data_IF_133678035126
#
_entry.id   IF_133678035126
#
_cell.length_a   1.000
_cell.length_b   1.000
_cell.length_c   1.000
_cell.angle_alpha   90.00
_cell.angle_beta   90.00
_cell.angle_gamma   90.00
#
_symmetry.space_group_name_H-M   'P 1'
#
loop_
_entity.id
_entity.type
_entity.pdbx_description
1 polymer ?
#
# COMPACT_ATOMS: atom_id res chain seq x y z
N UNK A 1 10.14 -14.84 -0.02
CA UNK A 1 8.43 -14.38 0.40
C UNK A 1 8.11 -13.38 -0.60
N UNK A 2 6.47 -13.59 -1.16
CA UNK A 2 6.63 -12.39 -1.69
C UNK A 2 5.83 -11.45 -1.22
N UNK A 3 5.96 -10.59 -0.02
CA UNK A 3 4.89 -10.03 0.99
C UNK A 3 4.19 -9.07 0.18
N UNK A 4 5.24 -8.71 -1.12
CA UNK A 4 4.97 -7.49 -2.23
C UNK A 4 4.14 -7.53 -2.72
N UNK A 5 3.23 -8.80 -2.67
CA UNK A 5 1.90 -9.33 -3.69
C UNK A 5 1.09 -9.48 -2.95
N UNK A 6 0.74 -9.37 -1.45
CA UNK A 6 0.55 -10.50 -0.61
C UNK A 6 -1.08 -8.99 -0.07
N UNK A 7 -2.57 -9.81 -0.28
CA UNK A 7 -3.51 -8.29 -0.06
C UNK A 7 -3.23 -8.27 1.41
N UNK A 8 -2.59 -9.15 2.66
CA UNK A 8 -3.15 -8.70 3.51
C UNK A 8 -1.82 -7.83 4.23
N UNK A 9 -1.24 -7.14 3.55
CA UNK A 9 -0.46 -6.36 3.24
C UNK A 9 -0.98 -4.73 3.31
N UNK A 10 -2.17 -4.38 2.79
CA UNK A 10 -2.83 -3.37 2.06
C UNK A 10 -3.97 -3.10 2.84
N UNK A 11 -4.22 -1.91 2.99
CA UNK A 11 -5.25 -1.36 4.57
C UNK A 11 -6.52 -1.77 3.92
N UNK A 12 -7.60 -2.73 4.74
CA UNK A 12 -8.46 -2.98 4.86
C UNK A 12 -9.88 -2.24 3.77
N UNK A 13 -9.86 -1.03 3.79
CA UNK A 13 -10.39 -0.17 2.91
C UNK A 13 -9.81 -0.60 1.52
N UNK A 14 -8.54 -0.49 1.22
CA UNK A 14 -8.50 -1.25 -0.19
C UNK A 14 -8.71 -3.06 -0.55
N UNK A 15 -7.97 -3.27 0.66
CA UNK A 15 -8.28 -4.83 0.80
C UNK A 15 -9.74 -5.52 0.87
N UNK A 16 -10.78 -4.74 1.15
CA UNK A 16 -11.91 -4.97 1.29
C UNK A 16 -12.39 -4.91 -0.26
N UNK A 17 -11.93 -4.14 -1.13
CA UNK A 17 -12.61 -3.52 -2.70
C UNK A 17 -11.79 -3.91 -3.60
N UNK A 18 -10.67 -4.66 -3.22
CA UNK A 18 -9.44 -5.36 -4.21
C UNK A 18 -10.13 -6.46 -5.34
N UNK A 19 -11.28 -7.51 -5.08
CA UNK A 19 -11.48 -8.15 -5.80
C UNK A 19 -12.49 -7.28 -7.16
N UNK A 20 -13.45 -6.59 -6.33
CA UNK A 20 -14.29 -5.87 -7.04
C UNK A 20 -13.61 -4.94 -8.23
N UNK A 21 -12.50 -4.09 -7.44
CA UNK A 21 -11.41 -3.54 -8.35
C UNK A 21 -10.52 -4.47 -9.67
N UNK A 22 -10.57 -5.43 -9.03
CA UNK A 22 -9.61 -6.17 -10.00
C UNK A 22 -10.49 -7.19 -11.22
N UNK A 23 -11.90 -7.42 -10.74
CA UNK A 23 -12.71 -8.03 -11.89
C UNK A 23 -13.85 -6.58 -12.72
N UNK A 24 -13.67 -4.98 -11.86
CA UNK A 24 -14.00 -4.26 -12.79
C UNK A 24 -12.84 -3.52 -14.41
N UNK A 25 -11.64 -4.21 -13.70
CA UNK A 25 -10.93 -4.09 -14.58
C UNK A 25 -10.53 -4.78 -15.71
N UNK A 26 -10.80 -6.34 -15.03
CA UNK A 26 -10.59 -7.37 -16.07
C UNK A 26 -11.79 -7.54 -17.24
N UNK A 27 -12.96 -7.04 -16.74
CA UNK A 27 -14.33 -6.84 -17.09
C UNK A 27 -13.54 -6.02 -18.69
N UNK A 28 -13.11 -4.43 -18.78
CA UNK A 28 -12.48 -3.77 -19.45
C UNK A 28 -11.63 -4.85 -20.57
N UNK A 29 -11.02 -5.47 -20.10
CA UNK A 29 -9.86 -6.10 -21.24
C UNK A 29 -10.25 -7.39 -22.03
N UNK A 30 -9.43 -6.82 -23.21
CA UNK A 30 -9.94 -8.18 -24.28
C UNK A 30 -9.95 -9.71 -23.61
N UNK A 31 -10.61 -10.62 -24.67
CA UNK A 31 -10.18 -11.72 -24.29
C UNK A 31 -9.06 -12.41 -24.15
N UNK A 32 -8.67 -13.37 -22.91
CA UNK A 32 -7.33 -13.72 -23.15
C UNK A 32 -6.32 -12.93 -21.94
N UNK A 33 -7.09 -12.22 -21.51
CA UNK A 33 -5.87 -11.36 -20.57
C UNK A 33 -6.75 -11.39 -19.16
N UNK A 34 -5.77 -11.41 -18.15
CA UNK A 34 -5.70 -11.07 -16.63
C UNK A 34 -5.42 -9.97 -16.27
N UNK A 35 -5.64 -9.88 -15.00
CA UNK A 35 -5.25 -9.19 -13.99
C UNK A 35 -5.10 -9.46 -13.13
N UNK A 36 -3.87 -8.95 -11.84
CA UNK A 36 -3.16 -9.32 -10.94
C UNK A 36 -3.01 -8.35 -9.68
N UNK A 37 -2.98 -8.58 -7.94
CA UNK A 37 -2.37 -7.46 -7.61
C UNK A 37 -0.64 -8.02 -7.96
N UNK A 38 0.13 -7.14 -8.55
CA UNK A 38 1.93 -7.19 -8.82
C UNK A 38 2.73 -6.46 -7.32
N UNK A 39 2.29 -5.68 -7.29
CA UNK A 39 2.91 -4.76 -6.02
C UNK A 39 2.30 -4.20 -4.93
N UNK A 40 2.11 -4.30 -3.82
CA UNK A 40 1.48 -4.02 -2.23
C UNK A 40 2.38 -3.74 -1.25
N UNK A 41 2.83 -3.84 -0.56
CA UNK A 41 3.69 -3.65 0.84
C UNK A 41 5.35 -3.49 0.17
N UNK A 42 5.61 -2.27 0.51
CA UNK A 42 7.60 -2.53 0.19
C UNK A 42 8.02 -1.70 1.01
N UNK A 43 8.79 -2.21 1.90
CA UNK A 43 9.61 -1.64 2.92
C UNK A 43 10.49 -0.42 2.02
N UNK A 44 11.45 0.57 3.23
CA UNK A 44 12.01 1.28 2.88
C UNK A 44 13.23 0.80 2.18
N UNK A 45 13.92 -0.19 2.30
CA UNK A 45 14.93 -1.06 2.10
C UNK A 45 14.50 -1.53 0.10
N UNK A 46 13.65 -1.99 -0.12
CA UNK A 46 13.04 -2.11 -1.47
C UNK A 46 12.49 -0.68 -2.05
N UNK A 47 12.10 -0.10 -1.49
CA UNK A 47 11.46 1.52 -1.91
C UNK A 47 13.43 1.73 -2.39
N UNK A 48 14.05 1.91 -1.63
CA UNK A 48 15.31 2.31 -2.17
C UNK A 48 16.28 1.65 -3.39
N UNK A 49 16.00 0.54 -3.37
CA UNK A 49 16.55 -0.45 -4.75
C UNK A 49 15.82 0.05 -5.74
N UNK A 50 14.98 0.32 -5.69
CA UNK A 50 13.91 0.94 -7.17
C UNK A 50 14.40 2.34 -7.07
N UNK A 51 14.68 3.14 -6.03
CA UNK A 51 15.23 4.61 -5.94
C UNK A 51 16.79 4.75 -6.34
N UNK A 52 17.01 3.61 -6.46
CA UNK A 52 18.89 3.53 -7.12
C UNK A 52 18.32 3.21 -8.40
N UNK A 53 17.87 2.45 -9.19
CA UNK A 53 17.64 2.69 -10.89
C UNK A 53 17.53 3.63 -11.23
N UNK A 54 18.74 3.52 -12.34
CA UNK A 54 18.82 4.93 -13.41
C UNK A 54 19.80 5.88 -12.48
N UNK A 55 20.49 5.56 -11.27
CA UNK A 55 20.88 6.63 -10.88
C UNK A 55 22.26 6.05 -10.46
N UNK A 56 23.31 6.85 -9.98
CA UNK A 56 24.59 6.52 -9.38
C UNK A 56 24.87 7.65 -8.36
N UNK A 57 25.52 7.18 -7.48
CA UNK A 57 25.83 8.26 -5.83
C UNK A 57 27.38 8.36 -6.61
N UNK A 58 27.41 10.07 -6.27
CA UNK A 58 28.70 10.71 -6.81
C UNK A 58 28.71 12.07 -5.79
N UNK A 59 29.68 12.25 -5.54
CA UNK A 59 30.05 13.86 -4.77
C UNK A 59 28.96 14.01 -3.30
N UNK A 60 28.43 12.64 -2.85
CA UNK A 60 27.89 12.62 -1.60
C UNK A 60 26.35 13.01 -2.29
N UNK A 61 25.65 12.54 -3.06
CA UNK A 61 24.49 12.67 -3.88
C UNK A 61 24.27 11.83 -4.87
N UNK A 62 22.83 11.36 -4.91
CA UNK A 62 22.40 10.31 -6.21
C UNK A 62 21.65 11.18 -7.33
N UNK A 63 22.78 10.70 -8.64
CA UNK A 63 22.63 11.43 -9.64
C UNK A 63 21.69 10.68 -10.55
N UNK A 64 20.80 11.41 -11.13
CA UNK A 64 20.28 10.47 -12.48
C UNK A 64 21.04 10.55 -13.39
N UNK A 65 21.36 9.44 -14.41
CA UNK A 65 22.23 8.71 -15.43
C UNK A 65 21.65 7.88 -16.49
N UNK A 66 19.52 7.95 -16.13
CA UNK A 66 18.98 7.04 -16.94
C UNK A 66 17.70 6.86 -16.29
N UNK A 67 16.66 6.27 -17.26
CA UNK A 67 15.69 6.31 -16.49
C UNK A 67 15.33 5.97 -15.11
N UNK A 68 14.36 6.64 -15.09
CA UNK A 68 13.87 6.10 -13.36
C UNK A 68 12.50 5.79 -13.13
N UNK A 69 12.32 5.07 -12.26
CA UNK A 69 11.06 3.95 -11.68
C UNK A 69 10.85 4.33 -10.64
N UNK A 70 11.12 5.56 -9.95
CA UNK A 70 10.09 6.38 -8.17
C UNK A 70 11.58 7.92 -8.33
N UNK A 71 10.95 8.60 -7.53
CA UNK A 71 11.82 9.84 -7.05
C UNK A 71 11.85 9.84 -5.51
N UNK A 72 10.94 8.42 -5.08
CA UNK A 72 11.14 8.16 -3.29
C UNK A 72 12.28 7.54 -3.16
N UNK A 73 13.41 7.93 -2.46
CA UNK A 73 14.01 7.12 -1.60
C UNK A 73 13.80 6.13 -0.38
N UNK A 74 12.36 6.10 0.43
CA UNK A 74 11.93 5.11 0.80
C UNK A 74 12.55 5.63 2.86
N UNK A 75 13.55 6.26 2.80
CA UNK A 75 14.00 6.89 4.32
C UNK A 75 13.50 8.15 4.62
N UNK A 76 13.89 9.29 3.87
CA UNK A 76 13.70 10.63 3.74
C UNK A 76 12.24 11.11 3.07
N UNK A 77 12.05 10.21 1.97
CA UNK A 77 10.59 10.61 1.26
C UNK A 77 9.83 9.03 0.78
N UNK A 78 9.23 8.71 1.46
CA UNK A 78 8.07 7.50 1.83
C UNK A 78 7.23 7.31 0.81
N UNK A 79 7.35 6.25 -0.47
CA UNK A 79 6.35 6.11 -0.90
C UNK A 79 5.29 6.00 0.06
N UNK A 80 3.99 5.58 -0.79
CA UNK A 80 2.19 5.04 -0.01
C UNK A 80 2.78 3.39 0.16
N UNK A 81 3.73 2.67 -0.79
CA UNK A 81 3.76 1.34 -0.86
C UNK A 81 4.62 0.60 0.75
N UNK A 82 5.27 2.45 1.10
CA UNK A 82 6.13 1.84 2.78
C UNK A 82 5.26 1.94 3.58
N UNK A 83 3.81 2.57 3.95
CA UNK A 83 3.15 2.20 4.57
C UNK A 83 2.54 1.11 5.25
N UNK A 84 2.01 0.74 6.39
CA UNK A 84 1.30 -0.35 7.19
C UNK A 84 0.40 0.18 7.68
N UNK A 85 -0.53 -0.33 7.70
CA UNK A 85 -0.86 -1.18 6.67
C UNK A 85 -1.12 -0.43 4.96
N UNK A 86 -0.16 -0.69 4.02
CA UNK A 86 -0.29 -0.50 2.88
C UNK A 86 -1.49 0.47 2.43
N UNK A 87 -1.23 2.10 1.55
CA UNK A 87 -2.09 2.56 1.15
C UNK A 87 -2.29 2.68 -0.38
N UNK A 88 -1.57 2.15 -1.11
CA UNK A 88 -1.26 2.02 -2.90
C UNK A 88 -0.91 0.62 -3.19
N UNK A 89 -1.28 0.19 -4.35
CA UNK A 89 -1.00 -0.97 -4.88
C UNK A 89 -0.98 -0.88 -6.64
N UNK A 90 0.17 -1.77 -6.97
CA UNK A 90 -0.02 -1.51 -8.50
C UNK A 90 -1.26 -2.94 -9.04
N UNK A 91 -1.74 -2.94 -10.54
CA UNK A 91 -2.50 -3.78 -10.70
C UNK A 91 -1.36 -4.14 -12.19
N UNK A 92 -1.26 -5.74 -12.53
CA UNK A 92 -0.50 -5.89 -13.42
C UNK A 92 -1.45 -6.43 -14.35
N UNK A 93 -1.42 -6.41 -15.76
CA UNK A 93 -2.28 -6.58 -16.79
C UNK A 93 -0.86 -7.34 -17.26
N UNK A 94 -2.00 -9.31 -18.04
CA UNK A 94 -1.23 -10.20 -18.65
C UNK A 94 -2.05 -10.33 -19.95
N UNK A 95 -1.24 -10.99 -20.28
CA UNK A 95 -2.13 -12.26 -22.12
C UNK A 95 -1.52 -13.50 -21.85
N UNK A 96 -2.53 -14.58 -21.42
CA UNK A 96 -2.18 -15.75 -20.82
C UNK A 96 -1.33 -15.54 -19.47
N UNK A 97 -0.12 -16.05 -20.09
CA UNK A 97 0.81 -15.84 -18.51
C UNK A 97 2.31 -14.71 -18.78
N UNK A 98 1.92 -13.90 -20.46
CA UNK A 98 3.05 -13.22 -20.47
C UNK A 98 2.47 -12.00 -19.63
N UNK A 99 3.10 -11.42 -18.75
CA UNK A 99 3.52 -9.45 -18.25
C UNK A 99 3.13 -8.56 -19.21
N UNK A 100 2.28 -8.15 -19.00
CA UNK A 100 2.17 -6.58 -19.90
C UNK A 100 3.23 -5.59 -19.06
N UNK A 101 4.57 -5.26 -19.16
CA UNK A 101 5.13 -4.38 -18.39
C UNK A 101 4.41 -2.69 -19.06
N UNK A 102 4.33 -2.55 -19.96
CA UNK A 102 3.94 -1.67 -21.07
C UNK A 102 2.73 -1.80 -21.59
N UNK A 103 1.67 -1.22 -22.00
CA UNK A 103 0.31 -1.24 -22.44
C UNK A 103 -0.54 -0.34 -22.35
N UNK A 104 -1.49 0.17 -23.94
CA UNK A 104 -2.09 1.17 -23.09
C UNK A 104 -3.71 0.93 -22.59
N UNK A 105 -3.67 -0.59 -22.41
CA UNK A 105 -4.37 -1.36 -21.30
C UNK A 105 -4.06 -0.92 -20.10
N UNK A 106 -3.52 -0.87 -19.95
CA UNK A 106 -3.80 -0.04 -18.38
C UNK A 106 -4.44 1.19 -18.28
N UNK A 107 -4.80 2.08 -18.88
CA UNK A 107 -6.01 2.76 -19.03
C UNK A 107 -6.78 2.73 -18.18
N UNK A 108 -6.86 0.94 -18.14
CA UNK A 108 -8.42 0.28 -17.09
C UNK A 108 -7.93 0.71 -16.41
N UNK A 109 -7.14 0.57 -15.50
CA UNK A 109 -7.00 0.60 -14.12
C UNK A 109 -7.80 1.90 -12.98
N UNK A 110 -7.84 2.68 -14.07
CA UNK A 110 -8.86 3.76 -13.90
C UNK A 110 -10.18 3.17 -13.52
N UNK A 111 -10.58 2.26 -13.57
CA UNK A 111 -11.65 1.37 -12.98
C UNK A 111 -11.90 1.64 -11.19
N UNK A 112 -10.55 1.84 -10.88
CA UNK A 112 -10.43 1.30 -9.27
C UNK A 112 -10.81 3.18 -8.96
N UNK A 113 -10.89 3.85 -9.08
CA UNK A 113 -11.58 5.60 -9.21
C UNK A 113 -13.25 5.49 -8.42
N UNK A 114 -13.62 3.98 -9.24
CA UNK A 114 -15.51 4.25 -8.65
C UNK A 114 -15.60 3.09 -7.57
N UNK A 115 -13.83 3.00 -6.52
CA UNK A 115 -13.89 2.46 -5.33
C UNK A 115 -13.45 3.47 -5.11
N UNK A 116 -13.30 4.40 -4.93
CA UNK A 116 -12.73 5.88 -4.18
C UNK A 116 -11.53 6.32 -4.36
N UNK A 117 -10.55 5.37 -4.84
CA UNK A 117 -9.20 5.18 -5.05
C UNK A 117 -8.57 6.35 -6.22
N UNK A 118 -7.48 6.95 -6.00
CA UNK A 118 -6.68 7.56 -6.67
C UNK A 118 -6.08 6.92 -8.03
N UNK A 119 -5.68 7.13 -9.04
CA UNK A 119 -5.16 6.64 -9.85
C UNK A 119 -4.07 7.70 -10.49
N UNK A 120 -3.01 6.68 -10.18
CA UNK A 120 -1.68 7.27 -10.91
C UNK A 120 -1.41 7.78 -12.61
N UNK A 121 -2.71 7.12 -12.97
CA UNK A 121 -2.40 8.00 -14.64
C UNK A 121 -3.16 9.40 -14.25
N UNK A 122 -3.72 9.45 -13.67
CA UNK A 122 -4.47 11.03 -13.62
C UNK A 122 -3.60 11.58 -12.84
N UNK A 123 -2.13 11.72 -12.89
CA UNK A 123 -1.15 12.50 -12.30
C UNK A 123 -0.94 13.39 -13.00
N UNK A 124 -0.44 14.81 -12.87
CA UNK A 124 0.11 15.63 -13.47
C UNK A 124 0.98 15.93 -14.40
N UNK A 125 2.12 14.83 -13.39
CA UNK A 125 3.38 14.37 -13.75
C UNK A 125 4.05 13.11 -12.91
N UNK A 126 4.64 12.43 -13.83
CA UNK A 126 4.93 10.67 -13.94
C UNK A 126 3.39 10.26 -13.67
N UNK A 127 3.20 9.85 -14.71
CA UNK A 127 1.83 8.89 -14.48
C UNK A 127 2.17 7.93 -14.37
N UNK A 128 1.72 6.98 -13.58
CA UNK A 128 2.09 5.72 -13.15
C UNK A 128 0.81 4.63 -13.24
N UNK A 129 0.51 4.46 -14.67
CA UNK A 129 -0.11 4.07 -14.87
C UNK A 129 -1.36 2.68 -14.14
N UNK A 130 -0.48 1.88 -13.66
CA UNK A 130 -0.39 0.40 -12.80
C UNK A 130 -1.33 0.87 -11.55
N UNK A 131 -0.65 2.69 -10.99
CA UNK A 131 -0.96 2.26 -9.44
C UNK A 131 -2.03 2.89 -8.85
N UNK A 132 -2.56 2.56 -7.99
CA UNK A 132 -3.72 2.86 -7.34
C UNK A 132 -3.98 3.38 -5.91
N UNK A 133 -4.21 4.62 -5.34
CA UNK A 133 -3.30 4.69 -3.62
C UNK A 133 -4.97 5.26 -3.34
N UNK A 134 -4.83 5.22 -1.88
CA UNK A 134 -5.93 5.73 -1.30
C UNK A 134 -5.93 7.57 -1.53
N UNK A 135 -7.29 7.91 -1.81
CA UNK A 135 -7.02 9.18 -1.70
C UNK A 135 -6.48 10.32 -0.73
N UNK A 136 -5.89 11.58 -0.08
CA UNK A 136 -5.31 12.12 1.05
C UNK A 136 -6.67 12.29 1.62
N UNK A 137 -7.79 12.16 1.04
CA UNK A 137 -9.15 12.71 1.81
C UNK A 137 -10.28 11.82 2.42
N UNK A 138 -10.12 10.81 1.29
CA UNK A 138 -11.52 9.76 1.31
C UNK A 138 -11.92 9.17 2.65
N UNK A 139 -11.21 9.15 3.63
CA UNK A 139 -11.97 9.00 5.32
C UNK A 139 -11.31 9.80 6.02
N UNK A 140 -12.58 10.64 6.82
CA UNK A 140 -12.76 11.65 7.53
C UNK A 140 -11.43 12.53 7.84
N UNK A 141 -11.51 13.83 7.69
CA UNK A 141 -10.85 14.86 8.35
C UNK A 141 -9.64 14.93 9.30
N UNK A 142 -8.68 14.18 8.94
CA UNK A 142 -7.05 14.35 9.46
C UNK A 142 -6.37 12.95 8.96
N UNK A 143 -5.33 13.00 7.60
CA UNK A 143 -4.04 12.53 7.69
C UNK A 143 -4.09 10.94 7.94
N UNK A 144 -3.65 10.19 6.43
CA UNK A 144 -3.15 9.02 6.18
C UNK A 144 -2.65 8.34 7.11
N UNK A 145 -1.96 8.75 8.05
CA UNK A 145 -1.43 8.29 9.00
C UNK A 145 -2.02 7.79 10.12
N UNK A 146 -2.81 9.17 10.54
CA UNK A 146 -4.34 8.71 11.56
C UNK A 146 -4.82 7.72 11.82
N UNK A 147 -5.49 7.36 10.10
CA UNK A 147 -5.93 6.67 9.29
C UNK A 147 -5.76 5.21 9.79
N UNK A 148 -4.46 4.87 8.99
CA UNK A 148 -3.46 3.77 9.69
C UNK A 148 -3.24 3.50 10.85
N UNK A 149 -2.92 4.32 11.86
CA UNK A 149 -3.36 4.32 13.21
C UNK A 149 -4.28 3.89 13.84
N UNK A 150 -5.13 4.27 13.31
CA UNK A 150 -6.86 3.71 14.03
C UNK A 150 -6.88 2.20 13.23
N UNK A 151 -6.19 1.73 12.53
CA UNK A 151 -6.27 0.14 12.19
C UNK A 151 -5.24 -0.70 13.05
N UNK A 152 -4.47 -0.38 13.32
CA UNK A 152 -3.38 -0.70 14.59
C UNK A 152 -3.79 -0.75 15.80
N UNK A 153 -4.36 0.52 15.96
CA UNK A 153 -5.29 0.75 17.82
C UNK A 153 -6.67 -0.32 17.26
N UNK A 154 -7.51 -0.89 16.36
CA UNK A 154 -8.50 -1.94 16.17
C UNK A 154 -7.84 -3.38 16.75
N UNK A 155 -6.72 -3.36 16.32
CA UNK A 155 -5.88 -4.83 16.46
C UNK A 155 -5.74 -5.03 18.11
N UNK A 156 -4.96 -3.54 18.25
CA UNK A 156 -4.06 -3.54 20.16
C UNK A 156 -6.11 -3.74 20.83
N UNK A 157 -7.38 -2.96 20.31
CA UNK A 157 -8.58 -2.94 21.50
C UNK A 157 -9.29 -4.72 21.38
N UNK A 158 -8.92 -5.26 20.07
CA UNK A 158 -9.41 -6.68 19.73
C UNK A 158 -8.32 -7.58 20.73
N UNK A 159 -7.08 -7.42 20.44
CA UNK A 159 -6.07 -8.00 21.47
C UNK A 159 -6.44 -8.13 23.41
N UNK A 160 -7.28 -7.18 23.55
CA UNK A 160 -7.66 -6.43 24.78
C UNK A 160 -6.03 -5.91 25.64
N UNK A 161 -5.36 -5.20 25.01
CA UNK A 161 -4.37 -4.50 25.37
C UNK A 161 -4.10 -2.83 25.43
N UNK A 162 -5.92 -2.57 24.23
CA UNK A 162 -5.69 -1.38 24.27
C UNK A 162 -7.03 -0.65 24.95
N UNK A 163 -7.28 -0.02 25.61
CA UNK A 163 -8.34 0.96 26.15
C UNK A 163 -8.39 2.51 25.98
N UNK A 164 -8.06 2.84 25.31
CA UNK A 164 -7.61 4.25 24.91
C UNK A 164 -8.77 4.92 23.96
N UNK A 165 -8.30 6.26 23.58
CA UNK A 165 -9.10 6.73 22.44
C UNK A 165 -8.90 6.50 21.15
N UNK A 166 -9.85 6.09 20.26
CA UNK A 166 -9.60 5.48 18.61
C UNK A 166 -9.77 6.77 17.95
N UNK A 167 -8.70 7.06 17.95
CA UNK A 167 -8.42 8.46 17.30
C UNK A 167 -7.37 8.70 16.36
N UNK A 168 -6.33 7.41 16.08
CA UNK A 168 -5.42 7.38 14.77
C UNK A 168 -3.86 7.91 15.70
N UNK A 169 -3.99 8.36 16.77
CA UNK A 169 -2.74 9.17 17.39
C UNK A 169 -2.00 7.95 17.84
N UNK A 170 -1.07 7.25 16.93
CA UNK A 170 -0.57 6.26 17.60
C UNK A 170 0.76 6.86 18.96
N UNK A 171 0.79 7.29 19.92
CA UNK A 171 1.48 7.83 20.73
C UNK A 171 1.64 6.36 22.18
N UNK A 172 2.16 6.88 22.82
CA UNK A 172 2.82 6.21 23.72
C UNK A 172 2.19 4.72 24.59
N UNK A 173 0.86 4.97 24.79
CA UNK A 173 -0.48 3.89 25.10
C UNK A 173 -0.69 2.87 24.25
N UNK A 174 -0.88 3.31 22.70
CA UNK A 174 -0.66 2.39 22.03
C UNK A 174 0.84 1.71 21.28
N UNK A 175 1.68 2.48 21.44
CA UNK A 175 3.09 1.47 21.67
C UNK A 175 3.70 0.51 22.96
N UNK A 176 2.75 0.99 23.86
CA UNK A 176 2.97 0.12 25.40
C UNK A 176 2.01 -1.47 24.95
N UNK A 177 0.74 -0.53 24.84
CA UNK A 177 -0.08 -2.43 24.10
C UNK A 177 0.50 -3.02 23.10
N UNK A 178 1.01 -2.66 21.91
CA UNK A 178 1.89 -2.89 20.59
C UNK A 178 2.87 -3.74 21.07
N UNK A 179 3.69 -3.45 21.77
CA UNK A 179 4.66 -3.78 22.78
C UNK A 179 4.31 -5.04 23.49
N UNK A 180 3.65 -5.00 24.87
CA UNK A 180 2.66 -6.24 25.16
C UNK A 180 2.34 -6.97 24.68
N UNK A 181 1.50 -7.36 23.42
CA UNK A 181 0.90 -7.65 22.33
C UNK A 181 1.83 -8.91 21.56
N UNK A 182 2.46 -7.72 20.91
CA UNK A 182 3.66 -8.50 19.51
C UNK A 182 5.24 -8.91 20.02
N UNK A 183 5.35 -7.78 21.38
CA UNK A 183 6.79 -7.72 21.76
C UNK A 183 7.93 -6.86 20.60
N UNK A 184 6.98 -6.36 20.05
CA UNK A 184 7.73 -5.55 19.14
C UNK A 184 7.73 -3.95 19.53
N UNK A 185 8.79 -2.84 19.57
CA UNK A 185 8.85 -1.62 19.94
C UNK A 185 8.44 -0.41 19.29
N UNK A 186 7.67 -0.62 18.11
CA UNK A 186 7.30 0.04 16.63
C UNK A 186 6.07 -0.81 15.84
N UNK A 187 5.88 0.28 14.77
CA UNK A 187 4.75 -0.62 13.66
C UNK A 187 5.85 -1.15 12.38
N UNK A 188 5.88 -2.31 12.57
CA UNK A 188 6.53 -3.00 11.81
C UNK A 188 6.07 -4.25 10.98
N UNK A 189 6.48 -4.77 10.24
CA UNK A 189 5.87 -6.37 9.54
C UNK A 189 5.92 -7.59 10.38
N UNK A 190 6.76 -7.69 11.62
CA UNK A 190 6.58 -8.39 12.37
C UNK A 190 5.65 -8.57 13.37
N UNK A 191 5.13 -7.31 13.87
CA UNK A 191 3.93 -6.79 14.53
C UNK A 191 2.63 -6.73 13.55
N UNK A 192 2.68 -6.64 12.72
CA UNK A 192 1.56 -6.19 11.42
C UNK A 192 1.20 -8.05 11.43
N UNK A 193 2.28 -8.81 10.76
CA UNK A 193 1.87 -10.06 10.87
C UNK A 193 1.56 -11.34 12.10
N UNK A 194 1.93 -10.61 13.17
CA UNK A 194 1.27 -11.16 14.76
C UNK A 194 0.04 -10.97 14.47
N UNK A 195 -0.88 -9.52 14.14
CA UNK A 195 -1.94 -8.96 14.82
C UNK A 195 -2.94 -9.74 13.33
N UNK A 196 -2.41 -9.25 12.24
CA UNK A 196 -2.75 -10.19 11.41
C UNK A 196 -3.53 -11.80 11.19
N UNK A 197 -2.27 -12.20 11.84
CA UNK A 197 -2.67 -13.84 11.76
C UNK A 197 -3.11 -14.31 12.77
N UNK A 198 -3.21 -13.55 13.73
CA UNK A 198 -4.13 -13.71 14.91
C UNK A 198 -5.89 -13.16 15.14
N UNK A 199 -5.68 -12.04 14.17
CA UNK A 199 -7.24 -11.26 14.69
C UNK A 199 -7.59 -11.79 12.64
N UNK A 200 -7.08 -11.79 11.25
CA UNK A 200 -7.35 -11.66 10.33
C UNK A 200 -7.67 -10.01 9.73
N UNK A 201 -8.11 -10.41 8.93
CA UNK A 201 -8.83 -9.12 8.19
C UNK A 201 -9.62 -8.36 8.47
N UNK A 202 -9.68 -6.74 8.61
CA UNK A 202 -10.57 -6.09 9.54
C UNK A 202 -11.84 -5.78 8.59
N UNK A 203 -12.99 -5.04 8.72
CA UNK A 203 -14.02 -4.69 8.30
C UNK A 203 -12.92 -3.63 7.11
N UNK A 204 -13.09 -3.45 6.15
CA UNK A 204 -13.18 -1.99 5.43
C UNK A 204 -13.95 -0.61 5.53
N UNK A 205 -14.95 -0.61 6.79
CA UNK A 205 -15.21 0.20 7.33
C UNK A 205 -14.37 0.57 8.99
N UNK A 206 -13.90 -0.84 9.56
CA UNK A 206 -13.20 -0.43 10.96
C UNK A 206 -14.34 -0.36 12.16
N UNK A 207 -14.65 -0.93 12.71
CA UNK A 207 -16.08 -1.08 13.16
C UNK A 207 -16.57 -0.17 13.01
#
# INVERSE_FOLDING_TARGET
MGYDREPRYLHPFISGRLPGILDAVKAKLPSGHSVKLVSAHRTPDDQFKLFKQGRVFRNGSWVKVGPVVTHLDGFVKASRHNNMPCTAFDIGIFRGDTYLGDSPLYKHVKEGTRFGLDWGGNWARFKDMPHLEMPPTAFFKSSLEKDQGLVWQNYLQMAGAYSGAMDGIFGTNSLKALKAITGQEGRNLKAWDFLYNKFGKLDARYP
#
